data_IF_660179448529
#
_entry.id   IF_660179448529
#
_cell.length_a   1.000
_cell.length_b   1.000
_cell.length_c   1.000
_cell.angle_alpha   90.00
_cell.angle_beta   90.00
_cell.angle_gamma   90.00
#
_symmetry.space_group_name_H-M   'P 1'
#
loop_
_entity.id
_entity.type
_entity.pdbx_description
1 polymer ?
#
# COMPACT_ATOMS: atom_id res chain seq x y z
N UNK A 1 -0.30 -20.48 -6.37
CA UNK A 1 -0.79 -19.28 -7.25
C UNK A 1 -1.58 -18.75 -6.74
N UNK A 2 -1.11 -17.51 -7.26
CA UNK A 2 -1.61 -15.85 -6.94
C UNK A 2 -2.23 -15.07 -8.17
N UNK A 3 -3.03 -14.61 -8.21
CA UNK A 3 -3.82 -13.54 -8.80
C UNK A 3 -3.26 -12.33 -8.94
N UNK A 4 -2.00 -12.14 -10.43
CA UNK A 4 -1.49 -11.18 -10.34
C UNK A 4 -2.09 -10.40 -11.48
N UNK A 5 -2.33 -8.78 -11.17
CA UNK A 5 -2.91 -7.90 -11.87
C UNK A 5 -1.70 -7.40 -13.19
N UNK A 6 -0.95 -6.51 -12.11
CA UNK A 6 0.16 -6.66 -12.67
C UNK A 6 1.81 -6.74 -11.96
N UNK A 7 3.20 -6.83 -12.64
CA UNK A 7 3.94 -6.47 -12.03
C UNK A 7 4.98 -5.01 -12.83
N UNK A 8 5.39 -4.04 -12.14
CA UNK A 8 6.07 -2.98 -12.90
C UNK A 8 6.80 -2.18 -11.97
N UNK A 9 8.42 -1.71 -12.22
CA UNK A 9 9.17 -0.43 -12.25
C UNK A 9 8.53 0.65 -12.08
N UNK A 10 8.92 1.23 -11.07
CA UNK A 10 8.31 2.70 -11.07
C UNK A 10 8.99 3.28 -9.53
N UNK A 11 8.65 4.74 -9.18
CA UNK A 11 8.83 4.72 -7.63
C UNK A 11 7.86 5.05 -6.71
N UNK A 12 7.90 4.68 -5.41
CA UNK A 12 6.89 4.93 -4.43
C UNK A 12 6.17 6.45 -4.59
N UNK A 13 4.76 6.82 -4.71
CA UNK A 13 4.35 7.89 -5.26
C UNK A 13 3.77 8.70 -3.89
N UNK A 14 3.48 7.59 -2.55
CA UNK A 14 2.94 8.37 -1.48
C UNK A 14 3.74 7.71 0.08
N UNK A 15 3.31 8.56 0.87
CA UNK A 15 3.59 8.11 2.35
C UNK A 15 5.15 8.08 2.30
N UNK A 16 5.53 7.65 3.25
CA UNK A 16 6.69 7.55 4.10
C UNK A 16 8.06 7.41 3.02
N UNK A 17 7.83 6.43 2.00
CA UNK A 17 8.75 6.15 0.92
C UNK A 17 8.58 6.42 -0.26
N UNK A 18 8.10 7.66 -0.29
CA UNK A 18 7.92 8.66 -1.57
C UNK A 18 9.33 9.00 -2.37
N UNK A 19 9.56 8.73 -3.43
CA UNK A 19 10.14 9.43 -4.05
C UNK A 19 11.67 7.77 -4.07
N UNK A 20 11.13 6.49 -3.48
CA UNK A 20 12.15 5.31 -3.40
C UNK A 20 11.65 4.47 -4.73
N UNK A 21 12.42 3.98 -5.46
CA UNK A 21 12.92 3.39 -6.69
C UNK A 21 12.07 1.80 -6.28
N UNK A 22 10.89 1.46 -6.55
CA UNK A 22 10.82 0.10 -6.19
C UNK A 22 9.54 -0.71 -7.32
N UNK A 23 9.73 -2.01 -7.31
CA UNK A 23 9.14 -2.93 -7.90
C UNK A 23 7.69 -3.49 -6.96
N UNK A 24 6.89 -2.74 -7.82
CA UNK A 24 4.70 -3.22 -7.78
C UNK A 24 4.99 -4.35 -8.04
N UNK A 25 4.17 -5.32 -7.02
CA UNK A 25 3.86 -6.66 -6.91
C UNK A 25 1.82 -6.25 -6.82
N UNK A 26 1.34 -5.99 -7.83
CA UNK A 26 -0.16 -5.82 -7.84
C UNK A 26 -0.93 -7.22 -7.76
N UNK A 27 -1.65 -7.42 -6.68
CA UNK A 27 -2.36 -8.27 -6.74
C UNK A 27 -3.94 -8.25 -7.05
N UNK A 28 -4.75 -9.43 -7.76
CA UNK A 28 -5.70 -8.94 -8.35
C UNK A 28 -7.03 -9.37 -6.71
N UNK A 29 -8.25 -8.24 -7.11
CA UNK A 29 -9.37 -9.17 -5.46
C UNK A 29 -9.14 -8.22 -4.54
N UNK A 30 -10.00 -7.57 -3.97
CA UNK A 30 -10.15 -6.90 -2.96
C UNK A 30 -11.40 -7.67 -2.33
N UNK A 31 -11.61 -7.39 -1.13
CA UNK A 31 -12.02 -8.05 0.46
C UNK A 31 -13.42 -6.58 0.64
N UNK A 32 -13.10 -5.41 0.28
CA UNK A 32 -13.84 -4.37 0.03
C UNK A 32 -14.11 -3.58 -1.46
N UNK A 33 -15.46 -2.71 -0.93
CA UNK A 33 -15.54 -2.10 -2.50
C UNK A 33 -15.34 -0.52 -2.48
N UNK A 34 -14.41 0.00 -2.13
CA UNK A 34 -14.60 1.19 -1.99
C UNK A 34 -15.12 2.63 -3.10
N UNK A 35 -15.92 3.34 -2.95
CA UNK A 35 -16.50 4.25 -3.77
C UNK A 35 -15.09 5.37 -4.77
N UNK A 36 -14.03 5.18 -4.33
CA UNK A 36 -12.92 6.02 -4.42
C UNK A 36 -11.97 4.96 -4.83
N UNK A 37 -11.74 3.82 -4.79
CA UNK A 37 -11.10 3.18 -5.57
C UNK A 37 -10.62 3.07 -6.91
N UNK A 38 -9.36 3.53 -7.36
CA UNK A 38 -8.94 3.92 -8.19
C UNK A 38 -8.16 2.67 -8.70
N UNK A 39 -8.71 1.74 -8.84
CA UNK A 39 -7.28 0.67 -8.84
C UNK A 39 -8.23 -0.51 -9.61
N UNK A 40 -7.68 -0.82 -10.88
CA UNK A 40 -8.86 -2.03 -11.77
C UNK A 40 -8.38 -3.26 -11.35
N UNK A 41 -8.84 -3.68 -10.21
CA UNK A 41 -8.06 -5.34 -9.58
C UNK A 41 -8.97 -6.42 -10.04
N UNK A 42 -10.27 -6.39 -10.81
CA UNK A 42 -11.03 -7.81 -11.21
C UNK A 42 -9.90 -8.74 -12.09
N UNK A 43 -9.25 -8.32 -13.23
CA UNK A 43 -8.70 -8.88 -13.89
C UNK A 43 -7.13 -9.59 -13.26
N UNK A 44 -6.73 -10.51 -13.98
CA UNK A 44 -5.12 -10.85 -13.77
C UNK A 44 -4.97 -11.72 -14.02
N UNK A 45 -3.71 -12.70 -13.67
CA UNK A 45 -2.90 -13.48 -14.76
C UNK A 45 -2.66 -14.88 -13.44
N UNK A 46 -2.52 -15.94 -13.45
CA UNK A 46 -2.61 -17.03 -12.22
C UNK A 46 -0.62 -17.26 -12.33
N UNK A 47 -0.06 -16.61 -11.08
CA UNK A 47 1.39 -16.92 -11.27
C UNK A 47 1.48 -17.80 -10.15
N UNK A 48 3.09 -18.59 -10.06
CA UNK A 48 4.11 -19.39 -9.08
C UNK A 48 4.51 -17.93 -8.56
N UNK A 49 5.20 -18.70 -7.26
CA UNK A 49 6.13 -17.57 -6.43
C UNK A 49 6.93 -17.23 -6.98
N UNK A 50 7.70 -18.50 -7.79
CA UNK A 50 9.00 -18.36 -8.45
C UNK A 50 8.77 -17.21 -9.87
N UNK A 51 7.83 -17.27 -10.16
CA UNK A 51 7.57 -16.40 -11.54
C UNK A 51 7.13 -14.86 -11.11
N UNK A 52 6.86 -14.54 -10.03
CA UNK A 52 6.50 -13.50 -9.48
C UNK A 52 8.31 -13.03 -8.98
N UNK A 53 8.96 -14.10 -8.61
CA UNK A 53 10.04 -13.58 -8.18
C UNK A 53 10.83 -13.35 -9.36
N UNK A 54 11.04 -13.89 -11.09
CA UNK A 54 11.57 -13.92 -11.91
C UNK A 54 11.45 -12.26 -12.40
N UNK A 55 10.30 -12.46 -12.24
CA UNK A 55 9.81 -10.66 -13.28
C UNK A 55 10.04 -9.95 -11.77
N UNK A 56 10.50 -9.82 -10.84
CA UNK A 56 10.87 -8.64 -9.66
C UNK A 56 12.42 -8.38 -9.62
N UNK A 57 13.20 -10.13 -10.25
CA UNK A 57 14.35 -9.93 -10.35
C UNK A 57 15.05 -9.09 -11.84
N UNK A 58 13.82 -8.60 -12.74
CA UNK A 58 14.35 -8.19 -13.95
C UNK A 58 15.02 -6.78 -13.48
N UNK A 59 14.72 -6.22 -12.11
CA UNK A 59 14.69 -4.86 -11.99
C UNK A 59 15.78 -4.58 -10.83
N UNK A 60 16.36 -3.30 -10.43
CA UNK A 60 17.82 -3.57 -10.40
C UNK A 60 17.22 -2.91 -8.47
N UNK A 61 16.00 -2.91 -8.22
CA UNK A 61 15.12 -1.93 -7.14
C UNK A 61 15.26 -3.26 -5.89
N UNK A 62 15.87 -2.69 -4.88
CA UNK A 62 15.66 -3.18 -3.68
C UNK A 62 14.71 -3.71 -2.77
N UNK A 63 13.79 -2.83 -3.17
CA UNK A 63 12.30 -2.32 -2.65
C UNK A 63 11.13 -2.86 -3.11
N UNK A 64 10.25 -3.64 -2.86
CA UNK A 64 9.16 -4.14 -3.31
C UNK A 64 8.13 -4.31 -2.69
N UNK A 65 6.79 -3.80 -2.99
CA UNK A 65 5.61 -3.10 -2.57
C UNK A 65 4.57 -4.06 -3.38
N UNK A 66 4.12 -4.97 -2.25
CA UNK A 66 3.17 -6.02 -2.13
C UNK A 66 2.22 -4.94 -2.22
N UNK A 67 1.11 -4.54 -3.22
CA UNK A 67 0.00 -3.83 -3.35
C UNK A 67 -1.51 -4.44 -4.15
N UNK A 68 -2.24 -3.88 -4.72
CA UNK A 68 -3.42 -4.11 -5.17
C UNK A 68 -5.00 -3.89 -5.05
N UNK A 69 -5.83 -4.72 -5.10
CA UNK A 69 -6.84 -4.61 -4.09
C UNK A 69 -6.85 -5.09 -2.99
N UNK A 70 -6.20 -6.12 -2.69
CA UNK A 70 -5.96 -6.57 -1.29
C UNK A 70 -4.86 -8.03 -1.02
N UNK A 71 -3.32 -7.31 -0.57
CA UNK A 71 -2.65 -8.26 -0.65
C UNK A 71 -2.51 -9.32 0.16
N UNK A 72 -3.24 -9.03 1.47
CA UNK A 72 -2.92 -9.89 2.39
C UNK A 72 -4.31 -11.20 1.87
N UNK A 73 -5.16 -11.57 0.79
CA UNK A 73 -5.90 -12.11 0.90
C UNK A 73 -4.60 -13.54 -0.33
N UNK A 74 -3.46 -12.96 -0.48
CA UNK A 74 -2.93 -13.78 -1.52
C UNK A 74 -1.56 -14.54 -1.18
N UNK A 75 -0.96 -13.05 -0.11
CA UNK A 75 0.47 -13.38 0.54
C UNK A 75 0.66 -14.36 1.80
N UNK A 76 1.58 -14.96 1.90
CA UNK A 76 2.20 -15.93 2.84
C UNK A 76 3.63 -16.41 2.90
N UNK A 77 3.93 -16.72 4.24
CA UNK A 77 4.98 -16.61 4.50
C UNK A 77 6.20 -17.24 3.60
N UNK A 78 5.87 -18.06 2.81
CA UNK A 78 6.60 -19.08 1.77
C UNK A 78 6.97 -17.44 0.31
N UNK A 79 5.61 -16.61 -0.04
CA UNK A 79 6.00 -15.88 -0.91
C UNK A 79 7.39 -14.98 -0.04
N UNK A 80 7.29 -14.26 1.04
CA UNK A 80 7.99 -13.45 1.81
C UNK A 80 9.05 -13.82 1.86
N UNK A 81 9.69 -14.74 2.93
CA UNK A 81 10.82 -15.85 2.46
C UNK A 81 11.72 -15.94 1.40
N UNK A 82 10.62 -16.05 -0.05
CA UNK A 82 11.07 -16.43 -1.64
C UNK A 82 11.82 -14.86 -1.73
N UNK A 83 10.96 -13.82 -1.41
CA UNK A 83 11.49 -12.65 -1.77
C UNK A 83 12.83 -11.38 -0.97
N UNK A 84 12.70 -12.17 0.40
CA UNK A 84 13.81 -12.12 1.18
C UNK A 84 15.02 -12.93 1.29
N UNK A 85 15.08 -14.08 0.75
CA UNK A 85 16.37 -14.96 0.08
C UNK A 85 16.51 -14.30 -1.29
N UNK A 86 16.08 -13.65 -1.47
CA UNK A 86 16.83 -12.65 -3.06
C UNK A 86 16.67 -11.34 -2.67
N UNK A 87 17.33 -10.59 -1.35
CA UNK A 87 17.58 -9.78 -0.92
C UNK A 87 16.82 -8.25 -1.03
N UNK A 88 15.60 -8.52 -0.86
CA UNK A 88 14.56 -7.81 -1.02
C UNK A 88 14.25 -7.23 -0.20
N UNK A 89 13.59 -6.17 0.14
CA UNK A 89 12.78 -4.98 1.48
C UNK A 89 11.26 -5.11 0.85
N UNK A 90 10.93 -5.74 1.76
CA UNK A 90 9.38 -6.16 1.71
C UNK A 90 8.32 -4.83 1.76
N UNK A 91 7.98 -4.24 1.53
CA UNK A 91 7.01 -3.26 2.07
C UNK A 91 5.47 -3.69 1.97
N UNK A 92 4.35 -3.73 2.30
CA UNK A 92 3.05 -3.48 1.67
C UNK A 92 2.13 -2.73 1.76
N UNK A 93 1.34 -2.45 1.16
CA UNK A 93 0.06 -1.66 1.36
C UNK A 93 -1.29 -2.05 1.55
N UNK A 94 -2.49 -2.21 2.40
CA UNK A 94 -3.18 -3.15 3.20
C UNK A 94 -4.32 -2.24 3.34
N UNK A 95 -5.59 -2.25 3.50
CA UNK A 95 -6.51 -1.69 3.99
C UNK A 95 -6.89 -2.50 5.66
N UNK A 96 -5.80 -3.28 5.99
CA UNK A 96 -5.48 -4.04 7.63
C UNK A 96 -6.74 -5.10 8.02
N UNK A 97 -7.41 -5.26 7.29
CA UNK A 97 -8.90 -5.95 7.52
C UNK A 97 -8.74 -8.01 7.69
N UNK A 98 -7.16 -8.06 7.62
CA UNK A 98 -6.53 -9.17 7.80
C UNK A 98 -5.16 -9.04 8.51
N UNK A 99 -4.82 -10.28 9.36
CA UNK A 99 -3.87 -10.47 9.52
C UNK A 99 -2.35 -10.35 8.11
N UNK A 100 -1.22 -9.99 8.44
CA UNK A 100 -0.09 -10.39 7.57
C UNK A 100 0.57 -11.69 8.17
N UNK A 101 1.32 -12.35 7.29
CA UNK A 101 2.73 -13.07 7.61
C UNK A 101 3.87 -12.24 8.30
N UNK A 102 4.21 -12.75 8.60
CA UNK A 102 5.69 -12.57 9.65
C UNK A 102 6.43 -12.30 8.38
N UNK A 103 7.70 -11.32 9.00
CA UNK A 103 8.98 -11.23 7.66
C UNK A 103 8.91 -9.84 6.68
N UNK A 104 7.62 -9.21 6.84
CA UNK A 104 7.14 -7.60 6.53
C UNK A 104 7.59 -6.71 6.53
N UNK A 105 8.99 -6.18 5.95
CA UNK A 105 9.63 -5.23 6.40
C UNK A 105 9.22 -3.73 6.92
N UNK A 106 8.21 -3.21 6.18
CA UNK A 106 7.37 -2.11 6.13
C UNK A 106 5.65 -2.49 5.89
N UNK A 107 4.87 -1.75 7.21
CA UNK A 107 3.35 -1.79 6.78
C UNK A 107 2.80 -1.15 6.49
N UNK A 108 2.28 -0.53 5.79
CA UNK A 108 0.93 0.54 5.41
C UNK A 108 -0.07 0.38 5.62
N UNK A 109 -1.00 0.83 6.60
CA UNK A 109 -2.10 0.52 6.81
C UNK A 109 -3.02 1.72 6.51
N UNK A 110 -4.15 1.31 5.20
CA UNK A 110 -4.75 2.44 5.01
C UNK A 110 -6.18 1.68 5.52
N UNK A 111 -6.46 2.15 6.63
CA UNK A 111 -7.70 1.61 6.52
C UNK A 111 -9.34 2.24 5.54
N UNK A 112 -10.16 1.24 5.81
CA UNK A 112 -11.53 2.07 5.15
C UNK A 112 -12.33 2.23 6.11
N UNK A 113 -13.24 2.91 5.42
CA UNK A 113 -14.42 2.63 6.26
C UNK A 113 -15.47 1.54 6.00
N UNK A 114 -16.07 1.36 7.22
CA UNK A 114 -16.57 -0.39 7.34
C UNK A 114 -15.59 -1.51 6.98
N UNK A 115 -14.03 -1.65 7.33
CA UNK A 115 -13.38 -2.17 7.22
C UNK A 115 -12.78 -2.46 8.83
N UNK A 116 -13.61 -3.42 9.20
CA UNK A 116 -12.62 -3.84 10.76
C UNK A 116 -11.58 -4.43 11.09
N UNK A 117 -10.58 -3.62 11.32
CA UNK A 117 -8.83 -3.60 11.77
C UNK A 117 -8.48 -4.95 12.64
N UNK A 118 -7.58 -5.75 11.87
CA UNK A 118 -6.89 -6.74 12.40
C UNK A 118 -5.40 -7.28 12.55
N UNK A 119 -4.93 -5.75 12.41
CA UNK A 119 -3.36 -5.84 12.32
C UNK A 119 -3.03 -5.40 13.81
N UNK A 120 -2.79 -6.19 14.55
CA UNK A 120 -1.54 -5.68 15.43
C UNK A 120 0.02 -4.84 15.29
N UNK A 121 0.53 -5.15 14.13
CA UNK A 121 1.44 -4.26 13.86
C UNK A 121 1.06 -3.89 12.61
N UNK A 122 1.80 -1.94 12.58
CA UNK A 122 1.56 -1.30 11.17
C UNK A 122 3.03 0.28 11.89
N UNK A 123 3.74 0.20 10.75
CA UNK A 123 4.81 1.46 10.10
C UNK A 123 3.82 2.68 10.03
N UNK A 124 2.91 2.89 9.22
CA UNK A 124 2.52 3.82 8.93
C UNK A 124 1.25 3.33 8.90
N UNK A 125 0.28 4.29 9.11
CA UNK A 125 -1.33 4.41 8.80
C UNK A 125 -1.41 5.81 7.72
N UNK A 126 -1.96 5.41 6.44
CA UNK A 126 -1.95 6.41 5.15
C UNK A 126 -3.91 6.13 5.21
N UNK A 127 -4.68 7.51 5.10
CA UNK A 127 -6.00 7.60 5.13
C UNK A 127 -6.17 8.63 3.64
N UNK A 128 -6.88 8.29 3.19
CA UNK A 128 -7.78 8.52 2.42
C UNK A 128 -8.24 9.82 2.61
N UNK A 129 -8.22 11.16 2.93
CA UNK A 129 -9.20 12.15 3.42
C UNK A 129 -10.32 12.46 2.41
N UNK A 130 -11.63 12.59 3.16
CA UNK A 130 -12.69 13.07 2.73
C UNK A 130 -13.34 13.56 3.93
N UNK A 131 -12.73 14.24 4.70
CA UNK A 131 -13.76 15.46 5.73
C UNK A 131 -13.65 14.63 6.99
N UNK A 132 -13.52 13.15 7.17
CA UNK A 132 -13.70 12.28 8.32
C UNK A 132 -13.38 13.12 9.56
N UNK A 133 -13.78 12.25 11.12
CA UNK A 133 -12.94 12.36 11.90
C UNK A 133 -12.13 11.53 11.91
N UNK A 134 -10.54 12.16 12.22
CA UNK A 134 -9.25 11.54 12.39
C UNK A 134 -8.89 11.16 14.01
N UNK A 135 -9.94 11.10 14.82
CA UNK A 135 -9.43 10.25 16.23
C UNK A 135 -9.44 8.94 16.40
N UNK A 136 -10.44 8.21 15.81
CA UNK A 136 -10.01 6.57 15.29
C UNK A 136 -8.73 6.23 15.04
N UNK A 137 -8.09 7.23 14.27
CA UNK A 137 -7.05 6.81 13.53
C UNK A 137 -6.03 7.00 13.89
N UNK A 138 -5.52 8.42 14.87
CA UNK A 138 -4.62 8.56 16.04
C UNK A 138 -4.66 7.40 17.22
N UNK A 139 -5.44 6.28 17.05
CA UNK A 139 -5.76 5.85 18.69
C UNK A 139 -4.90 4.11 17.89
N UNK A 140 -4.42 4.93 16.82
CA UNK A 140 -3.59 3.07 16.22
C UNK A 140 -2.29 2.82 16.82
N UNK A 141 -1.38 1.79 16.51
CA UNK A 141 -0.44 1.61 16.33
C UNK A 141 0.93 1.75 16.03
N UNK A 142 0.77 2.76 15.05
CA UNK A 142 1.77 3.65 13.80
C UNK A 142 2.29 4.54 14.47
N UNK A 143 4.05 4.48 13.87
CA UNK A 143 4.73 5.87 14.06
C UNK A 143 4.80 6.90 12.85
N UNK A 144 3.96 6.54 12.19
CA UNK A 144 3.48 7.24 11.31
C UNK A 144 2.16 7.60 10.41
N UNK A 145 1.92 8.66 10.20
CA UNK A 145 0.26 9.09 9.57
C UNK A 145 0.09 10.19 8.92
N UNK A 146 -0.47 9.58 7.68
CA UNK A 146 -0.45 10.34 6.55
C UNK A 146 -1.73 10.41 6.06
N UNK A 147 -2.61 11.80 5.74
CA UNK A 147 -3.31 12.51 4.82
C UNK A 147 -3.16 12.40 3.38
N UNK A 148 -3.83 11.60 2.52
CA UNK A 148 -3.71 11.75 1.25
C UNK A 148 -5.39 12.33 0.55
N UNK A 149 -5.11 13.14 0.08
CA UNK A 149 -6.27 13.84 -0.58
C UNK A 149 -6.75 12.50 -2.04
N UNK A 150 -8.27 13.28 -1.59
CA UNK A 150 -9.02 11.66 -2.71
C UNK A 150 -8.76 12.02 -3.93
N UNK A 151 -7.98 11.43 -4.59
CA UNK A 151 -7.47 11.05 -6.27
C UNK A 151 -7.20 12.59 -6.89
N UNK A 152 -6.68 13.79 -5.90
CA UNK A 152 -5.86 14.98 -5.63
C UNK A 152 -7.09 15.88 -6.07
N UNK A 153 -8.00 15.67 -5.97
CA UNK A 153 -9.78 16.69 -5.96
C UNK A 153 -9.27 17.14 -4.85
N UNK A 154 -9.20 16.84 -3.60
CA UNK A 154 -9.83 17.84 -2.01
C UNK A 154 -8.33 18.15 -2.13
N UNK A 155 -7.32 18.54 -2.83
CA UNK A 155 -5.47 18.90 -2.13
C UNK A 155 -5.68 20.24 -0.78
N UNK A 156 -6.39 21.30 -1.15
CA UNK A 156 -6.64 22.24 -0.31
C UNK A 156 -7.07 22.18 1.17
N UNK A 157 -8.10 21.24 1.40
CA UNK A 157 -8.76 21.13 2.28
C UNK A 157 -8.20 19.79 3.06
N UNK A 158 -7.07 19.00 2.65
CA UNK A 158 -6.18 17.76 2.82
C UNK A 158 -5.35 18.20 4.01
N UNK A 159 -4.92 19.60 2.70
CA UNK A 159 -3.55 20.66 3.65
C UNK A 159 -4.33 21.31 4.38
N UNK A 160 -5.22 21.75 4.76
CA UNK A 160 -5.86 22.63 5.66
C UNK A 160 -5.74 21.77 6.84
N UNK A 161 -6.14 20.71 6.78
CA UNK A 161 -6.37 19.99 7.94
C UNK A 161 -5.40 19.27 8.54
N UNK A 162 -4.09 19.16 7.82
CA UNK A 162 -2.93 18.21 8.10
C UNK A 162 -2.19 19.48 8.91
N UNK A 163 -2.42 21.02 8.23
CA UNK A 163 -1.88 22.03 9.38
C UNK A 163 -2.98 22.63 10.59
N UNK A 164 -3.42 21.94 10.71
CA UNK A 164 -4.80 21.81 12.44
C UNK A 164 -4.05 20.84 13.02
N UNK A 165 -3.68 19.54 12.47
CA UNK A 165 -3.78 18.07 13.08
C UNK A 165 -1.74 18.11 12.72
N UNK A 166 -1.21 18.48 13.56
CA UNK A 166 0.39 18.25 13.17
C UNK A 166 0.86 17.11 13.71
N UNK A 167 0.47 15.61 14.36
CA UNK A 167 0.65 14.72 14.36
C UNK A 167 0.85 14.08 12.72
N UNK A 168 -0.58 14.41 11.68
CA UNK A 168 -0.21 14.27 10.17
C UNK A 168 0.55 14.35 9.48
N UNK A 169 1.05 13.56 8.22
CA UNK A 169 2.20 14.37 7.67
C UNK A 169 1.22 14.10 6.05
N UNK A 170 1.54 15.07 5.27
CA UNK A 170 0.76 14.86 3.27
C UNK A 170 1.48 14.13 3.07
N UNK A 171 0.38 13.01 2.08
CA UNK A 171 0.75 11.91 1.68
C UNK A 171 0.30 12.43 0.42
N UNK A 172 1.18 13.01 -1.25
CA UNK A 172 0.72 13.43 -2.08
C UNK A 172 0.60 12.29 -3.35
N UNK A 173 -0.22 11.76 -4.51
CA UNK A 173 0.12 10.62 -5.44
C UNK A 173 1.01 11.24 -6.17
N UNK A 174 2.20 11.29 -5.99
CA UNK A 174 3.19 12.01 -7.27
C UNK A 174 3.54 11.72 -8.21
N UNK A 175 3.10 10.04 -8.03
CA UNK A 175 3.34 9.30 -9.59
C UNK A 175 2.37 10.50 -10.63
N UNK A 176 1.16 10.57 -10.03
CA UNK A 176 -0.37 11.24 -10.80
C UNK A 176 0.28 12.35 -11.13
N UNK A 177 1.22 13.47 -10.35
CA UNK A 177 1.78 14.85 -10.53
C UNK A 177 2.69 14.70 -11.59
N UNK A 178 3.76 13.84 -12.08
CA UNK A 178 4.53 13.89 -13.24
C UNK A 178 4.07 12.68 -14.22
N UNK A 179 3.17 11.87 -14.34
CA UNK A 179 2.74 11.30 -14.92
C UNK A 179 3.70 10.02 -15.22
N UNK A 180 3.17 9.29 -14.31
CA UNK A 180 4.08 7.99 -14.09
C UNK A 180 3.15 6.92 -13.79
N UNK A 181 3.94 5.61 -13.91
CA UNK A 181 3.10 4.38 -13.62
C UNK A 181 2.70 4.42 -12.23
#
# INVERSE_FOLDING_TARGET
MRKINEIFYSRQGEGFHTGTPAVFVRFSGCNLKCHFCDTRHEEGTQMTDEAILAEVQKYPARMVILTGGEPSLWIDGTLVDLLHRAGKYICIETNGTRPLPEGIDWVTCSPKEGGVLKLVRMDEVKVVYEGQDLTPYEQLPAAHFFLQPCSCQNTAETVACVLAHPRWRLSLQTHKLIDIQ
#
